data_IF_254166122143
#
_entry.id   IF_254166122143
#
_cell.length_a   1.000
_cell.length_b   1.000
_cell.length_c   1.000
_cell.angle_alpha   90.00
_cell.angle_beta   90.00
_cell.angle_gamma   90.00
#
_symmetry.space_group_name_H-M   'P 1'
#
loop_
_entity.id
_entity.type
_entity.pdbx_description
1 polymer ?
#
# COMPACT_ATOMS: atom_id res chain seq x y z
N UNK A 1 -21.86 -9.67 12.53
CA UNK A 1 -20.59 -8.71 11.47
C UNK A 1 -20.01 -9.43 11.03
N UNK A 2 -19.88 -9.79 9.80
CA UNK A 2 -19.23 -10.43 8.61
C UNK A 2 -17.59 -9.86 8.87
N UNK A 3 -17.03 -10.99 9.01
CA UNK A 3 -15.33 -10.99 8.90
C UNK A 3 -14.78 -11.61 8.22
N UNK A 4 -13.25 -11.46 7.70
CA UNK A 4 -12.54 -12.05 7.01
C UNK A 4 -11.17 -12.84 8.32
N UNK A 5 -11.62 -13.86 8.56
CA UNK A 5 -10.55 -14.43 9.55
C UNK A 5 -9.65 -15.40 9.41
N UNK A 6 -8.09 -15.25 9.33
CA UNK A 6 -7.12 -16.44 9.18
C UNK A 6 -7.21 -17.80 9.50
N UNK A 7 -7.91 -18.71 9.09
CA UNK A 7 -8.35 -19.62 10.04
C UNK A 7 -6.79 -20.51 10.26
N UNK A 8 -6.33 -20.52 9.47
CA UNK A 8 -4.77 -21.26 9.26
C UNK A 8 -4.02 -21.07 8.10
N UNK A 9 -2.60 -20.90 8.13
CA UNK A 9 -1.97 -20.61 6.90
C UNK A 9 -2.47 -20.92 5.80
N UNK A 10 -2.90 -20.39 4.73
CA UNK A 10 -3.46 -20.56 2.99
C UNK A 10 -4.50 -20.39 3.43
N UNK A 11 -5.68 -20.38 3.84
CA UNK A 11 -6.89 -20.57 4.53
C UNK A 11 -7.39 -18.72 4.83
N UNK A 12 -8.62 -18.55 4.53
CA UNK A 12 -9.29 -17.14 5.00
C UNK A 12 -10.69 -17.91 4.73
N UNK A 13 -11.47 -17.67 6.00
CA UNK A 13 -13.03 -17.87 6.04
C UNK A 13 -13.49 -17.01 6.42
N UNK A 14 -14.90 -16.93 5.85
CA UNK A 14 -15.90 -15.47 6.19
C UNK A 14 -16.78 -16.06 7.43
N UNK A 15 -16.90 -14.98 8.29
CA UNK A 15 -17.22 -15.52 9.75
C UNK A 15 -18.05 -14.29 10.09
N UNK A 16 -19.07 -14.95 11.00
CA UNK A 16 -19.86 -13.99 11.92
C UNK A 16 -19.15 -13.19 13.25
N UNK A 17 -18.85 -12.05 13.62
CA UNK A 17 -18.81 -11.74 14.86
C UNK A 17 -19.54 -11.22 15.54
N UNK A 18 -19.49 -10.55 17.01
CA UNK A 18 -20.40 -9.75 17.91
C UNK A 18 -20.91 -8.66 17.29
N UNK A 19 -21.64 -8.07 17.50
CA UNK A 19 -21.85 -6.39 16.96
C UNK A 19 -20.48 -5.80 17.82
N UNK A 20 -20.11 -4.54 16.92
CA UNK A 20 -19.10 -3.99 17.71
C UNK A 20 -19.54 -2.55 18.18
N UNK A 21 -18.83 -1.93 18.95
CA UNK A 21 -18.98 -1.02 19.84
C UNK A 21 -17.97 -0.25 19.92
N UNK A 22 -17.98 1.19 20.01
CA UNK A 22 -16.49 2.12 19.86
C UNK A 22 -16.66 2.06 21.83
N UNK A 23 -15.36 1.85 22.18
CA UNK A 23 -14.95 2.60 23.59
C UNK A 23 -14.91 4.17 23.52
N UNK A 24 -15.09 4.71 24.68
CA UNK A 24 -15.19 5.84 24.95
C UNK A 24 -14.26 7.20 23.72
N UNK A 25 -13.15 6.47 23.15
CA UNK A 25 -12.40 7.74 22.40
C UNK A 25 -12.03 6.64 21.06
N UNK A 26 -12.79 5.58 20.64
CA UNK A 26 -13.22 5.19 19.67
C UNK A 26 -14.27 5.39 18.85
N UNK A 27 -13.91 5.21 17.22
CA UNK A 27 -15.40 5.15 16.45
C UNK A 27 -15.75 4.04 15.86
N UNK A 28 -16.49 3.42 15.66
CA UNK A 28 -16.71 2.29 14.55
C UNK A 28 -16.84 3.00 13.07
N UNK A 29 -16.13 1.76 12.18
CA UNK A 29 -16.21 2.39 11.29
C UNK A 29 -16.91 1.07 10.05
N UNK A 30 -17.87 1.28 9.50
CA UNK A 30 -18.68 0.58 8.39
C UNK A 30 -17.95 0.76 7.38
N UNK A 31 -16.69 -0.56 7.12
CA UNK A 31 -15.80 -0.78 5.79
C UNK A 31 -16.89 -0.88 4.47
N UNK A 32 -16.53 0.21 3.33
CA UNK A 32 -16.74 0.16 1.77
C UNK A 32 -16.07 -0.64 1.07
N UNK A 33 -14.82 -0.67 1.48
CA UNK A 33 -13.44 -1.75 0.58
C UNK A 33 -12.07 -1.78 1.14
N UNK A 34 -11.60 -2.78 1.68
CA UNK A 34 -10.01 -2.73 2.10
C UNK A 34 -9.44 -3.56 0.89
N UNK A 35 -7.68 -2.66 0.57
CA UNK A 35 -6.71 -3.37 -0.21
C UNK A 35 -6.19 -4.39 0.18
N UNK A 36 -6.25 -5.78 -0.57
CA UNK A 36 -5.06 -6.97 0.20
C UNK A 36 -3.84 -6.05 -0.49
N UNK A 37 -2.83 -6.30 0.47
CA UNK A 37 -1.67 -5.75 0.90
C UNK A 37 -0.41 -6.65 1.07
N UNK A 38 0.79 -6.50 0.04
CA UNK A 38 1.69 -7.94 0.20
C UNK A 38 1.89 -8.39 1.50
N UNK A 39 2.05 -7.34 2.55
CA UNK A 39 1.83 -8.13 3.55
C UNK A 39 0.87 -9.16 4.11
N UNK A 40 0.07 -8.67 3.58
CA UNK A 40 -1.39 -9.56 4.37
C UNK A 40 -1.37 -10.85 3.23
N UNK A 41 -0.61 -11.34 2.15
CA UNK A 41 -0.42 -12.61 1.51
C UNK A 41 0.78 -12.81 2.10
N UNK A 42 2.16 -12.03 2.45
CA UNK A 42 3.09 -12.75 3.68
C UNK A 42 2.29 -13.75 4.82
N UNK A 43 1.39 -12.60 5.29
CA UNK A 43 0.48 -13.63 6.51
C UNK A 43 -0.18 -14.48 6.11
N UNK A 44 -0.78 -14.41 4.86
CA UNK A 44 -1.57 -15.68 4.50
C UNK A 44 -0.76 -17.06 4.43
N UNK A 45 0.63 -16.87 3.59
CA UNK A 45 1.22 -17.79 3.07
C UNK A 45 2.27 -18.72 4.59
N UNK A 46 2.49 -17.62 5.47
CA UNK A 46 3.17 -17.44 6.73
C UNK A 46 4.62 -17.86 6.55
N UNK A 47 5.18 -16.65 5.39
CA UNK A 47 6.40 -16.67 4.94
C UNK A 47 7.26 -15.53 6.02
N UNK A 48 6.22 -14.58 6.85
CA UNK A 48 6.99 -13.70 7.58
C UNK A 48 6.73 -13.88 9.10
N UNK A 49 5.90 -14.80 9.72
CA UNK A 49 5.67 -15.39 10.81
C UNK A 49 4.82 -13.87 11.44
N UNK A 50 4.24 -12.95 11.07
CA UNK A 50 3.88 -12.09 11.79
C UNK A 50 2.60 -12.21 11.63
N UNK A 51 1.45 -12.91 11.45
CA UNK A 51 0.13 -13.14 11.17
C UNK A 51 -0.24 -14.23 11.63
N UNK A 52 -1.31 -14.83 12.97
CA UNK A 52 -1.50 -15.78 13.61
C UNK A 52 -3.09 -16.34 12.97
N UNK A 53 -3.38 -17.60 13.42
CA UNK A 53 -4.39 -18.13 12.98
C UNK A 53 -5.50 -17.27 14.32
N UNK A 54 -6.99 -17.28 13.64
CA UNK A 54 -7.85 -16.34 14.37
C UNK A 54 -8.00 -14.93 14.09
N UNK A 55 -6.63 -14.29 13.59
CA UNK A 55 -6.64 -13.01 13.13
C UNK A 55 -7.59 -12.79 11.62
N UNK A 56 -7.86 -11.06 11.79
CA UNK A 56 -8.35 -10.45 11.19
C UNK A 56 -7.73 -9.34 10.34
N UNK A 57 -7.17 -9.43 9.47
CA UNK A 57 -6.11 -8.93 8.90
C UNK A 57 -6.96 -7.23 8.20
N UNK A 58 -6.18 -6.47 6.96
CA UNK A 58 -6.27 -5.68 6.26
C UNK A 58 -5.98 -3.70 6.88
N UNK A 59 -5.61 -2.73 6.62
CA UNK A 59 -4.90 -1.95 6.60
C UNK A 59 -5.14 -0.72 5.45
N UNK A 60 -5.59 -1.19 4.38
CA UNK A 60 -5.83 -0.01 3.67
C UNK A 60 -7.12 -0.16 3.27
N UNK A 61 -7.84 1.12 3.89
CA UNK A 61 -9.38 0.87 4.06
C UNK A 61 -10.28 2.40 4.08
N UNK A 62 -11.34 2.22 3.04
CA UNK A 62 -11.99 3.35 3.11
C UNK A 62 -13.60 2.63 3.56
N UNK A 63 -14.39 3.61 4.06
CA UNK A 63 -15.55 3.46 5.05
C UNK A 63 -15.95 4.46 5.49
N UNK A 64 -17.19 4.40 6.41
CA UNK A 64 -18.18 5.42 7.01
C UNK A 64 -18.00 5.32 8.51
N UNK A 65 -18.38 6.14 9.10
CA UNK A 65 -18.29 6.26 10.82
C UNK A 65 -19.85 5.60 10.74
N UNK A 66 -19.72 4.42 11.52
CA UNK A 66 -21.29 4.20 11.60
C UNK A 66 -21.97 4.52 13.00
N UNK A 67 -20.71 4.18 13.89
CA UNK A 67 -20.85 4.89 15.28
C UNK A 67 -19.57 5.68 16.28
N UNK A 68 -20.18 6.45 17.14
CA UNK A 68 -18.97 7.38 18.14
C UNK A 68 -19.25 7.27 19.49
N UNK A 69 -17.90 6.79 20.05
CA UNK A 69 -17.66 6.72 21.05
C UNK A 69 -17.86 7.90 22.44
N UNK A 70 -17.96 7.90 23.57
CA UNK A 70 -18.96 9.41 24.60
C UNK A 70 -17.76 10.20 24.48
N UNK A 71 -16.55 10.23 24.32
CA UNK A 71 -15.27 11.18 24.41
C UNK A 71 -15.01 12.14 23.05
N UNK A 72 -15.79 11.38 21.87
CA UNK A 72 -15.49 11.87 20.46
C UNK A 72 -16.37 12.94 19.96
N UNK A 73 -15.54 14.15 19.13
CA UNK A 73 -16.09 14.99 18.77
C UNK A 73 -17.37 14.58 17.71
N UNK A 74 -18.32 15.02 17.99
CA UNK A 74 -19.58 14.39 17.13
C UNK A 74 -19.60 15.55 15.60
N UNK A 75 -19.44 17.01 15.91
CA UNK A 75 -19.15 17.54 14.97
C UNK A 75 -18.04 17.71 13.72
N UNK A 76 -17.14 16.79 14.34
CA UNK A 76 -15.90 16.31 13.43
C UNK A 76 -16.12 15.06 12.98
N UNK A 77 -16.71 14.49 13.77
CA UNK A 77 -16.54 12.77 13.57
C UNK A 77 -18.08 12.39 13.43
N UNK A 78 -19.02 12.96 12.30
CA UNK A 78 -20.21 12.40 12.34
C UNK A 78 -20.37 11.16 11.30
N UNK A 79 -21.34 10.58 12.17
CA UNK A 79 -22.28 9.08 11.47
C UNK A 79 -22.63 9.61 10.36
N UNK A 80 -21.65 8.36 9.16
CA UNK A 80 -22.35 8.81 7.67
C UNK A 80 -20.99 9.05 7.18
N UNK A 81 -20.03 9.97 7.65
CA UNK A 81 -18.73 10.98 7.18
C UNK A 81 -17.77 9.49 6.58
N UNK A 82 -17.56 10.04 5.10
CA UNK A 82 -16.49 9.37 4.82
C UNK A 82 -15.02 9.33 5.14
N UNK A 83 -14.66 7.79 5.51
CA UNK A 83 -13.11 8.32 6.33
C UNK A 83 -11.82 7.24 5.68
N UNK A 84 -10.86 7.26 5.96
CA UNK A 84 -9.79 6.52 6.07
C UNK A 84 -9.30 6.36 7.29
N UNK A 85 -8.23 5.46 7.72
CA UNK A 85 -7.82 4.93 8.68
C UNK A 85 -6.49 5.05 8.54
N UNK A 86 -5.66 6.00 9.20
CA UNK A 86 -3.98 5.60 9.74
C UNK A 86 -4.09 4.37 10.01
N UNK A 87 -3.22 3.07 10.00
CA UNK A 87 -3.30 1.82 10.46
C UNK A 87 -2.05 1.53 11.60
N UNK A 88 -1.16 2.87 11.68
CA UNK A 88 0.03 2.66 12.70
C UNK A 88 -0.72 3.74 13.81
N UNK A 89 -1.07 2.89 14.86
CA UNK A 89 -1.47 3.29 16.52
C UNK A 89 -0.30 3.48 17.70
N UNK A 90 0.19 4.48 17.85
CA UNK A 90 0.90 5.20 19.04
C UNK A 90 0.33 4.97 20.51
N UNK A 91 0.81 4.43 21.60
CA UNK A 91 0.14 4.26 22.92
C UNK A 91 -0.15 6.21 23.57
N UNK A 92 -1.36 6.27 23.58
CA UNK A 92 -1.78 7.62 23.95
C UNK A 92 -0.64 8.37 24.90
N UNK A 93 -0.13 7.83 25.73
CA UNK A 93 1.28 8.88 26.81
C UNK A 93 2.20 8.92 25.68
N UNK A 94 2.48 8.10 24.58
CA UNK A 94 4.05 8.55 23.92
C UNK A 94 3.30 9.21 22.72
N UNK A 95 2.45 9.65 22.15
CA UNK A 95 1.70 10.45 20.86
C UNK A 95 3.12 11.64 21.04
N UNK A 96 2.72 12.39 22.16
CA UNK A 96 3.56 13.88 21.96
C UNK A 96 5.06 13.29 21.82
N UNK A 97 6.01 12.19 22.15
CA UNK A 97 7.16 11.81 22.09
C UNK A 97 7.26 11.92 20.31
N UNK A 98 6.40 11.16 20.08
CA UNK A 98 6.70 10.75 18.86
C UNK A 98 6.01 11.48 17.64
N UNK A 99 5.58 12.39 17.84
CA UNK A 99 4.79 13.56 16.47
C UNK A 99 5.45 13.38 15.87
N UNK A 100 4.92 13.37 14.49
CA UNK A 100 5.72 13.33 13.02
C UNK A 100 6.81 12.35 13.18
N UNK A 101 6.57 11.53 13.82
CA UNK A 101 7.90 10.27 14.11
C UNK A 101 6.81 9.22 14.52
N UNK A 102 5.72 8.74 14.62
CA UNK A 102 5.26 7.56 15.19
C UNK A 102 5.42 6.59 14.77
N UNK A 103 5.90 6.32 13.42
CA UNK A 103 6.48 4.75 13.22
C UNK A 103 7.79 4.14 13.52
N UNK A 104 8.45 5.53 14.61
CA UNK A 104 9.49 5.08 15.30
C UNK A 104 9.39 5.01 16.42
N UNK A 105 7.99 4.37 17.25
CA UNK A 105 8.00 4.31 18.51
C UNK A 105 7.90 3.05 18.20
N UNK A 106 8.72 2.52 19.06
CA UNK A 106 9.18 0.58 19.25
C UNK A 106 7.55 -0.12 20.39
N UNK A 107 6.84 1.26 20.82
CA UNK A 107 5.42 0.40 21.27
C UNK A 107 4.43 0.55 20.27
N UNK A 108 4.47 0.87 18.99
CA UNK A 108 3.35 1.08 18.10
C UNK A 108 2.94 0.05 17.82
N UNK A 109 1.68 0.01 17.50
CA UNK A 109 1.07 -1.05 16.89
C UNK A 109 0.64 -0.66 15.82
N UNK A 110 0.26 -1.73 14.77
CA UNK A 110 -0.84 -1.80 13.36
C UNK A 110 -1.61 -2.62 12.90
N UNK A 111 -2.55 -1.83 12.50
CA UNK A 111 -4.15 -2.16 12.87
C UNK A 111 -3.70 -2.74 11.13
N UNK A 112 -4.43 -4.27 11.38
CA UNK A 112 -4.03 -5.03 10.26
C UNK A 112 -3.05 -6.12 10.40
N UNK A 113 -2.24 -5.99 11.52
CA UNK A 113 -0.83 -6.82 11.32
C UNK A 113 -0.59 -7.22 13.00
N UNK A 114 -1.02 -6.40 13.95
CA UNK A 114 -1.19 -6.82 15.15
C UNK A 114 -2.18 -7.30 15.82
N UNK A 115 -2.51 -9.17 15.69
CA UNK A 115 -3.31 -9.72 16.09
C UNK A 115 -4.65 -9.74 17.50
N UNK A 116 -4.05 -8.04 17.85
CA UNK A 116 -5.17 -7.92 19.27
C UNK A 116 -6.24 -6.68 18.44
N UNK A 117 -6.13 -6.50 17.37
CA UNK A 117 -7.18 -5.62 16.58
C UNK A 117 -8.11 -6.44 15.86
N UNK A 118 -9.51 -6.66 15.91
CA UNK A 118 -10.45 -6.92 14.21
C UNK A 118 -10.08 -5.41 13.72
N UNK A 119 -9.68 -5.98 12.93
CA UNK A 119 -9.20 -5.02 11.58
C UNK A 119 -9.94 -4.36 10.21
N UNK A 120 -9.51 -3.90 9.51
CA UNK A 120 -10.50 -3.79 8.02
C UNK A 120 -11.03 -4.63 7.11
N UNK A 121 -10.22 -6.38 7.50
CA UNK A 121 -10.93 -7.38 6.09
C UNK A 121 -12.58 -7.56 7.51
N UNK A 122 -13.20 -6.70 7.73
CA UNK A 122 -14.32 -6.80 8.19
C UNK A 122 -15.55 -5.73 8.04
N UNK A 123 -16.40 -6.64 7.90
CA UNK A 123 -18.11 -5.24 7.49
C UNK A 123 -17.66 -3.92 8.66
N UNK A 124 -17.62 -4.34 10.00
CA UNK A 124 -17.28 -3.07 11.00
C UNK A 124 -16.47 -3.46 12.24
N UNK A 125 -15.36 -2.50 12.23
CA UNK A 125 -14.51 -2.58 13.35
C UNK A 125 -14.15 -0.89 13.83
N UNK A 126 -14.14 -1.22 15.52
CA UNK A 126 -13.59 0.09 16.21
C UNK A 126 -11.91 0.17 15.96
N UNK A 127 -11.98 1.30 16.08
CA UNK A 127 -10.70 2.21 15.69
C UNK A 127 -10.47 3.26 16.98
N UNK A 128 -9.59 3.73 17.10
CA UNK A 128 -8.97 5.14 17.73
C UNK A 128 -9.22 6.12 16.83
N UNK A 129 -10.04 7.17 17.49
CA UNK A 129 -10.65 8.24 16.45
C UNK A 129 -9.00 9.22 16.16
N UNK A 130 -7.93 8.94 17.04
CA UNK A 130 -6.81 9.91 16.43
C UNK A 130 -6.27 8.82 14.95
N UNK A 131 -6.51 7.36 14.74
CA UNK A 131 -6.16 7.22 13.39
C UNK A 131 -7.49 7.72 12.46
N UNK A 132 -8.19 7.99 12.67
CA UNK A 132 -9.19 8.09 11.66
C UNK A 132 -9.59 9.93 10.63
N UNK A 133 -9.14 9.53 9.58
CA UNK A 133 -8.79 10.71 8.60
C UNK A 133 -10.53 11.10 7.97
N UNK A 134 -11.17 12.09 8.25
CA UNK A 134 -12.40 12.47 7.62
C UNK A 134 -12.07 12.87 5.67
N UNK A 135 -12.52 12.16 5.36
CA UNK A 135 -12.40 12.83 3.65
C UNK A 135 -13.69 13.60 3.08
N UNK A 136 -13.92 14.21 2.21
CA UNK A 136 -14.84 14.72 1.33
C UNK A 136 -15.08 13.99 0.87
N UNK A 137 -16.42 13.82 0.30
CA UNK A 137 -16.94 13.00 -0.51
C UNK A 137 -16.17 12.60 -1.89
N UNK A 138 -16.26 11.81 -2.48
CA UNK A 138 -15.23 11.01 -3.27
C UNK A 138 -16.06 10.87 -4.68
N UNK A 139 -15.67 10.98 -5.79
CA UNK A 139 -16.44 10.57 -7.22
C UNK A 139 -16.49 8.82 -7.25
N UNK A 140 -15.10 8.18 -6.57
CA UNK A 140 -15.18 7.03 -6.78
C UNK A 140 -14.47 6.94 -5.19
N UNK A 141 -15.05 6.33 -3.96
CA UNK A 141 -15.17 5.93 -2.70
C UNK A 141 -13.49 4.96 -2.48
N UNK A 142 -13.53 3.60 -3.38
CA UNK A 142 -12.58 2.88 -3.51
C UNK A 142 -11.38 3.49 -3.61
N UNK A 143 -11.14 4.94 -4.16
CA UNK A 143 -10.08 5.51 -4.24
C UNK A 143 -9.11 5.67 -2.45
N UNK A 144 -10.02 6.39 -1.88
CA UNK A 144 -9.16 6.23 -0.89
C UNK A 144 -8.81 4.83 -0.22
N UNK A 145 -9.00 3.77 -0.28
CA UNK A 145 -8.28 2.28 -0.09
C UNK A 145 -6.80 2.60 -0.29
N UNK A 146 -6.68 3.24 -1.48
CA UNK A 146 -5.25 3.74 -1.79
C UNK A 146 -4.16 5.06 -1.09
N UNK A 147 -4.97 5.69 -0.35
CA UNK A 147 -4.24 6.37 0.42
C UNK A 147 -3.05 5.58 1.52
N UNK A 148 -3.42 4.49 1.63
CA UNK A 148 -2.26 3.74 2.42
C UNK A 148 -1.01 3.31 1.73
N UNK A 149 -1.19 2.76 0.48
CA UNK A 149 -0.23 2.14 0.04
C UNK A 149 0.54 3.68 -0.82
N UNK A 150 0.05 4.86 -0.97
CA UNK A 150 0.60 6.28 -1.50
C UNK A 150 1.37 6.64 -0.26
N UNK A 151 0.66 6.66 0.83
CA UNK A 151 0.98 7.21 2.16
C UNK A 151 2.69 6.25 1.71
N UNK A 152 2.92 5.76 1.85
CA UNK A 152 4.45 4.49 2.23
C UNK A 152 5.28 5.21 1.08
N UNK A 153 4.20 5.31 -0.39
CA UNK A 153 5.65 5.95 -1.67
C UNK A 153 5.79 7.36 -1.46
N UNK A 154 4.91 8.18 -0.72
CA UNK A 154 5.63 9.56 -0.35
C UNK A 154 6.60 9.54 0.92
N UNK A 155 6.04 8.53 1.52
CA UNK A 155 7.23 8.62 2.70
C UNK A 155 8.43 8.02 2.51
N UNK A 156 8.68 7.16 1.54
CA UNK A 156 10.02 7.02 0.68
C UNK A 156 10.58 7.65 -0.21
N UNK A 157 9.52 8.76 -0.74
CA UNK A 157 10.57 10.35 -1.63
C UNK A 157 10.68 10.84 -0.82
N UNK A 158 10.39 11.13 0.68
CA UNK A 158 10.49 12.06 2.12
C UNK A 158 11.83 10.85 2.69
N UNK A 159 11.77 10.29 2.55
CA UNK A 159 13.71 9.46 3.45
C UNK A 159 14.85 9.93 2.36
N UNK A 160 14.21 9.81 1.25
CA UNK A 160 15.52 10.34 0.57
C UNK A 160 15.94 11.71 -0.11
N UNK A 161 14.98 12.78 0.86
CA UNK A 161 15.29 14.06 0.78
C UNK A 161 14.32 14.81 -0.08
N UNK A 162 13.65 13.98 -0.98
CA UNK A 162 12.64 14.33 -1.91
C UNK A 162 13.52 14.51 -3.66
N UNK A 163 12.57 14.39 -4.33
CA UNK A 163 13.46 14.06 -5.71
C UNK A 163 12.69 15.34 -6.70
N UNK A 164 12.88 16.22 -6.35
CA UNK A 164 12.35 17.62 -7.80
C UNK A 164 13.55 17.58 -8.27
N UNK A 165 13.26 17.82 -10.10
CA UNK A 165 14.40 17.73 -11.18
C UNK A 165 15.52 16.59 -10.95
N UNK A 166 15.33 15.41 -10.71
CA UNK A 166 15.97 14.48 -10.55
C UNK A 166 15.47 13.11 -11.72
N UNK A 167 16.88 12.23 -11.70
CA UNK A 167 16.12 10.92 -12.18
C UNK A 167 16.22 10.27 -11.47
N UNK A 168 14.85 9.24 -11.25
CA UNK A 168 14.30 8.33 -10.41
C UNK A 168 14.06 6.67 -11.01
N UNK A 169 14.62 5.62 -9.92
CA UNK A 169 14.77 4.77 -10.80
C UNK A 169 13.85 4.02 -9.62
N UNK A 170 13.05 3.45 -10.21
CA UNK A 170 11.80 2.22 -8.93
C UNK A 170 11.69 0.70 -9.47
N UNK A 171 12.70 0.11 -8.65
CA UNK A 171 12.79 -0.96 -9.18
C UNK A 171 11.35 -2.12 -8.30
N UNK A 172 10.62 -2.93 -9.35
CA UNK A 172 9.28 -2.90 -9.09
C UNK A 172 8.79 -2.73 -9.45
N UNK A 173 7.25 -2.96 -10.39
CA UNK A 173 6.50 -2.15 -10.85
C UNK A 173 4.81 -2.91 -10.08
N UNK A 174 5.22 -3.24 -9.04
CA UNK A 174 3.58 -3.78 -7.95
C UNK A 174 3.16 -2.63 -7.88
N UNK A 175 2.14 -2.71 -6.56
CA UNK A 175 1.21 -1.66 -6.69
C UNK A 175 1.98 -0.88 -5.45
N UNK A 176 2.80 -0.73 -4.71
CA UNK A 176 3.89 0.04 -3.84
C UNK A 176 4.88 0.43 -4.94
N UNK A 177 5.34 0.10 -6.02
CA UNK A 177 6.39 0.36 -7.02
C UNK A 177 5.65 1.74 -8.15
N UNK A 178 4.17 1.27 -8.59
CA UNK A 178 3.52 2.17 -9.20
C UNK A 178 3.04 3.43 -8.47
N UNK A 179 2.72 3.20 -6.88
CA UNK A 179 2.27 4.39 -5.89
C UNK A 179 3.74 5.21 -6.10
N UNK A 180 4.88 4.70 -6.08
CA UNK A 180 6.38 5.57 -5.71
C UNK A 180 6.59 6.11 -7.43
N UNK A 181 6.42 5.74 -8.54
CA UNK A 181 6.33 6.22 -9.59
C UNK A 181 5.10 7.39 -9.55
N UNK A 182 4.23 7.47 -8.90
CA UNK A 182 2.91 8.36 -8.88
C UNK A 182 3.26 10.18 -7.67
N UNK A 183 4.29 9.29 -6.60
CA UNK A 183 4.94 9.94 -5.78
C UNK A 183 5.76 10.79 -6.47
N UNK A 184 7.13 9.90 -7.09
CA UNK A 184 8.13 10.32 -7.58
C UNK A 184 7.27 11.66 -8.69
N UNK A 185 6.87 11.45 -9.67
CA UNK A 185 6.16 12.50 -10.12
C UNK A 185 5.55 13.57 -9.48
N UNK A 186 4.71 13.58 -8.74
CA UNK A 186 4.04 14.44 -7.87
C UNK A 186 4.99 15.22 -7.38
N UNK A 187 6.72 15.02 -6.76
CA UNK A 187 7.07 15.75 -6.38
C UNK A 187 8.32 16.12 -7.36
N UNK A 188 7.84 16.46 -8.33
CA UNK A 188 8.84 16.52 -9.46
C UNK A 188 9.60 16.13 -9.90
N UNK A 189 10.06 14.98 -10.07
CA UNK A 189 10.68 14.22 -10.51
C UNK A 189 11.02 14.49 -11.95
N UNK A 190 12.49 14.98 -12.24
CA UNK A 190 12.58 14.94 -14.20
C UNK A 190 11.92 13.99 -15.19
N UNK A 191 12.68 12.71 -14.33
CA UNK A 191 12.17 11.54 -14.91
C UNK A 191 11.69 10.44 -14.24
N UNK A 192 11.08 9.11 -14.39
CA UNK A 192 11.07 7.84 -13.52
C UNK A 192 11.02 6.72 -14.53
N UNK A 193 12.26 6.14 -14.30
CA UNK A 193 12.15 4.46 -14.51
C UNK A 193 11.51 3.71 -13.86
N UNK A 194 11.23 2.76 -14.28
CA UNK A 194 10.86 1.21 -13.56
C UNK A 194 11.34 -0.07 -14.23
N UNK A 195 11.91 -0.88 -13.97
CA UNK A 195 12.27 -1.98 -13.73
C UNK A 195 11.00 -2.82 -13.21
N UNK A 196 10.86 -3.79 -13.83
CA UNK A 196 9.49 -4.95 -13.90
C UNK A 196 9.81 -5.76 -14.88
N UNK A 197 9.70 -7.31 -14.41
CA UNK A 197 9.56 -8.35 -15.60
C UNK A 197 8.08 -8.19 -16.07
N UNK A 198 6.49 -8.20 -15.48
CA UNK A 198 5.64 -8.48 -15.40
C UNK A 198 5.34 -7.60 -16.65
N UNK A 199 4.55 -7.76 -17.98
CA UNK A 199 4.54 -6.75 -18.89
C UNK A 199 3.39 -5.65 -18.17
N UNK A 200 2.31 -6.28 -18.15
CA UNK A 200 0.88 -5.74 -17.41
C UNK A 200 1.32 -4.83 -16.47
N UNK A 201 2.08 -5.21 -15.60
CA UNK A 201 2.43 -4.00 -14.29
C UNK A 201 3.86 -3.15 -15.13
N UNK A 202 4.43 -3.46 -15.96
CA UNK A 202 5.07 -2.50 -16.92
C UNK A 202 3.58 -1.66 -18.13
N UNK A 203 2.97 -2.04 -18.45
CA UNK A 203 1.90 -0.88 -18.84
C UNK A 203 1.39 -0.34 -18.02
N UNK A 204 0.72 -0.42 -16.99
CA UNK A 204 0.78 0.16 -15.94
C UNK A 204 1.88 1.41 -15.39
N UNK A 205 2.38 0.89 -15.43
CA UNK A 205 3.76 1.94 -14.91
C UNK A 205 4.02 2.60 -15.93
N UNK A 206 3.74 2.66 -17.24
CA UNK A 206 4.22 3.39 -18.57
C UNK A 206 2.83 4.10 -18.45
N UNK A 207 1.30 3.85 -18.41
CA UNK A 207 0.33 4.42 -18.35
C UNK A 207 0.58 5.86 -17.00
N UNK A 208 0.91 5.65 -16.25
CA UNK A 208 1.69 6.42 -15.06
C UNK A 208 2.66 7.69 -15.13
N UNK A 209 3.52 7.47 -16.40
CA UNK A 209 4.36 8.52 -17.34
C UNK A 209 5.60 8.02 -16.92
N UNK A 210 5.96 6.22 -16.39
CA UNK A 210 7.21 5.94 -15.98
C UNK A 210 8.08 5.43 -17.36
N UNK A 211 9.24 5.58 -17.89
CA UNK A 211 9.88 4.91 -18.89
C UNK A 211 10.36 3.26 -18.10
N UNK A 212 10.33 2.60 -19.25
CA UNK A 212 10.02 1.20 -18.21
C UNK A 212 11.10 0.25 -18.69
N UNK A 213 11.55 -0.78 -18.14
CA UNK A 213 13.06 -1.81 -18.18
C UNK A 213 12.22 -3.09 -18.17
N UNK A 214 12.75 -3.84 -18.82
CA UNK A 214 12.40 -5.29 -18.54
C UNK A 214 13.87 -6.22 -18.46
N UNK A 215 13.67 -6.21 -16.78
CA UNK A 215 14.98 -7.11 -16.41
C UNK A 215 15.12 -8.72 -17.39
N UNK A 216 13.79 -9.03 -17.09
CA UNK A 216 14.41 -10.22 -17.79
C UNK A 216 15.42 -10.34 -19.22
N UNK A 217 15.46 -9.09 -20.13
CA UNK A 217 15.76 -9.29 -21.28
C UNK A 217 17.08 -8.00 -21.45
N UNK A 218 17.25 -7.38 -20.27
CA UNK A 218 18.13 -6.07 -20.59
C UNK A 218 19.14 -5.79 -19.18
N UNK A 219 20.50 -5.55 -19.03
CA UNK A 219 20.86 -5.21 -17.92
C UNK A 219 20.88 -3.62 -17.22
N UNK A 220 19.41 -4.06 -15.99
CA UNK A 220 18.72 -2.54 -15.38
C UNK A 220 19.97 -1.66 -15.25
N UNK A 221 21.19 -1.94 -14.74
CA UNK A 221 22.25 -0.65 -14.53
C UNK A 221 22.93 -0.05 -15.93
N UNK A 222 22.77 -1.21 -17.04
CA UNK A 222 23.30 -0.85 -18.29
C UNK A 222 22.46 0.06 -18.63
N UNK A 223 20.95 -0.26 -18.64
CA UNK A 223 19.82 0.40 -19.31
C UNK A 223 19.96 1.85 -18.42
N UNK A 224 19.76 2.34 -17.48
CA UNK A 224 19.71 2.96 -16.86
C UNK A 224 20.90 4.19 -17.13
N UNK A 225 21.89 3.67 -17.28
CA UNK A 225 23.41 4.56 -17.81
C UNK A 225 22.98 4.89 -18.99
N UNK A 226 22.95 4.20 -19.50
CA UNK A 226 22.31 4.89 -21.00
C UNK A 226 21.39 5.75 -21.40
N UNK A 227 20.04 5.68 -20.48
CA UNK A 227 18.84 6.71 -20.59
C UNK A 227 18.96 7.93 -19.65
N UNK A 228 20.03 7.80 -18.96
CA UNK A 228 21.00 9.05 -18.22
C UNK A 228 22.55 10.02 -19.13
N UNK A 229 22.31 9.45 -19.91
CA UNK A 229 23.55 9.71 -20.69
C UNK A 229 24.95 9.74 -19.64
N UNK A 230 25.17 7.95 -19.00
CA UNK A 230 26.40 7.57 -18.53
C UNK A 230 26.19 7.83 -16.96
N UNK A 231 25.61 8.58 -16.61
CA UNK A 231 25.70 9.31 -15.20
C UNK A 231 24.94 8.33 -14.13
N UNK A 232 23.75 7.98 -14.62
CA UNK A 232 23.11 6.31 -13.69
C UNK A 232 21.81 7.84 -13.33
N UNK A 233 21.01 6.91 -12.32
CA UNK A 233 19.56 7.64 -11.71
C UNK A 233 20.19 8.71 -10.33
N UNK A 234 19.44 9.76 -10.28
CA UNK A 234 20.16 10.57 -8.45
C UNK A 234 19.38 9.85 -7.74
N UNK A 235 18.08 8.91 -7.60
CA UNK A 235 17.61 8.24 -6.52
C UNK A 235 17.62 6.57 -7.33
N UNK A 236 17.56 5.55 -6.59
CA UNK A 236 16.96 4.47 -6.88
C UNK A 236 15.54 4.28 -5.96
N UNK A 237 14.55 3.75 -5.74
CA UNK A 237 13.66 3.07 -4.67
C UNK A 237 13.53 1.25 -5.05
N UNK A 238 13.62 1.00 -4.01
CA UNK A 238 13.95 -0.75 -4.12
C UNK A 238 12.32 -0.85 -3.30
N UNK A 239 10.76 -1.24 -4.20
CA UNK A 239 9.43 -1.82 -3.89
C UNK A 239 9.75 -3.23 -3.45
N UNK A 240 11.10 -3.86 -4.23
CA UNK A 240 11.15 -5.61 -3.82
C UNK A 240 11.80 -6.15 -2.86
N UNK A 241 12.72 -5.61 -2.66
CA UNK A 241 13.75 -5.72 -1.26
C UNK A 241 14.42 -7.37 -1.39
N UNK A 242 15.00 -7.33 -2.63
CA UNK A 242 16.17 -8.84 -2.65
C UNK A 242 17.44 -8.15 -2.94
N UNK A 243 18.21 -9.38 -3.01
CA UNK A 243 19.96 -9.34 -2.88
C UNK A 243 19.71 -9.06 -4.50
N UNK A 244 18.94 -9.17 -5.30
CA UNK A 244 19.47 -8.81 -6.63
C UNK A 244 18.92 -7.19 -7.37
N UNK A 245 17.49 -6.93 -6.46
CA UNK A 245 17.06 -5.99 -6.81
C UNK A 245 18.03 -4.56 -6.01
N UNK A 246 18.29 -5.12 -4.86
CA UNK A 246 19.38 -4.27 -3.94
C UNK A 246 20.13 -3.88 -4.63
N UNK A 247 21.16 -4.78 -5.48
CA UNK A 247 22.67 -4.97 -6.07
C UNK A 247 21.96 -3.95 -7.40
N UNK A 248 21.05 -4.39 -8.25
CA UNK A 248 20.75 -3.32 -9.25
C UNK A 248 20.20 -1.99 -8.68
N UNK A 249 19.58 -1.29 -7.93
CA UNK A 249 19.25 0.13 -7.38
C UNK A 249 21.46 0.95 -7.26
N UNK A 250 21.67 0.31 -5.85
CA UNK A 250 23.15 0.47 -5.86
C UNK A 250 24.00 0.55 -7.40
N UNK A 251 23.81 -0.60 -8.30
CA UNK A 251 24.56 -0.26 -9.80
C UNK A 251 24.13 0.66 -10.50
N UNK A 252 22.49 1.20 -10.67
CA UNK A 252 22.02 2.42 -11.45
C UNK A 252 22.09 3.94 -10.67
N UNK A 253 22.38 3.76 -9.87
CA UNK A 253 22.35 4.81 -9.26
C UNK A 253 24.01 5.16 -9.49
N UNK A 254 23.98 7.47 -9.77
CA UNK A 254 25.22 7.95 -9.29
C UNK A 254 25.79 8.16 -8.69
N UNK A 255 27.50 8.22 -8.52
CA UNK A 255 28.12 8.32 -7.32
C UNK A 255 27.44 9.83 -6.59
N UNK A 256 27.33 9.62 -5.09
CA UNK A 256 26.72 9.99 -4.65
C UNK A 256 25.33 10.16 -3.90
N UNK A 257 24.33 9.31 -5.22
CA UNK A 257 23.19 8.74 -5.16
C UNK A 257 22.36 7.87 -3.92
N UNK A 258 21.26 8.20 -3.95
CA UNK A 258 20.64 7.69 -3.18
C UNK A 258 19.31 6.17 -3.58
N UNK A 259 19.75 5.49 -2.38
CA UNK A 259 18.62 4.45 -2.42
C UNK A 259 17.92 4.15 -2.02
N UNK A 260 16.83 4.04 -1.75
CA UNK A 260 15.75 3.67 -0.11
C UNK A 260 15.23 2.36 -0.72
N UNK A 261 15.11 1.51 0.27
CA UNK A 261 14.65 0.15 0.17
C UNK A 261 13.12 0.08 0.86
N UNK A 262 12.27 0.16 0.33
CA UNK A 262 10.69 -0.17 0.79
C UNK A 262 10.21 -1.75 0.70
N UNK A 263 10.47 -2.22 -0.39
CA UNK A 263 10.31 -3.33 -0.29
C UNK A 263 10.78 -4.61 1.06
N UNK A 264 10.18 -5.81 1.19
CA UNK A 264 10.43 -6.58 1.99
C UNK A 264 10.54 -8.07 1.67
N UNK A 265 10.94 -8.50 0.24
CA UNK A 265 11.14 -10.09 -0.08
C UNK A 265 11.65 -10.87 0.59
N UNK A 266 13.32 -10.30 1.20
CA UNK A 266 14.15 -10.75 1.65
C UNK A 266 14.51 -10.34 3.01
N UNK A 267 14.42 -10.94 4.57
CA UNK A 267 14.70 -10.81 5.87
C UNK A 267 16.26 -10.19 5.94
N UNK A 268 16.99 -11.15 4.80
CA UNK A 268 18.22 -10.61 4.78
C UNK A 268 19.19 -10.43 3.33
N UNK A 269 19.74 -9.75 2.87
CA UNK A 269 20.68 -9.11 1.46
C UNK A 269 22.01 -9.62 2.07
N UNK A 270 22.28 -9.83 0.56
CA UNK A 270 23.73 -9.29 0.39
C UNK A 270 23.91 -7.71 0.19
N UNK A 271 24.65 -6.99 -0.11
CA UNK A 271 25.14 -5.62 -0.20
C UNK A 271 26.59 -6.06 -1.04
N UNK A 272 27.07 -5.47 -1.41
CA UNK A 272 28.46 -5.17 -2.30
C UNK A 272 28.84 -3.58 -1.35
N UNK A 273 29.17 -3.71 -0.31
CA UNK A 273 29.74 -2.57 0.44
C UNK A 273 30.62 -1.55 -0.19
N UNK A 274 31.45 -1.86 -0.90
CA UNK A 274 32.38 -0.53 -1.67
C UNK A 274 31.38 0.26 -2.51
N UNK A 275 30.27 -0.31 -2.91
CA UNK A 275 29.59 0.73 -3.81
C UNK A 275 28.78 1.51 -2.74
N UNK A 276 28.40 1.08 -1.67
CA UNK A 276 28.54 1.87 -0.94
C UNK A 276 29.20 3.22 -0.25
N UNK A 277 30.29 3.08 0.27
CA UNK A 277 31.65 3.67 0.81
C UNK A 277 32.27 4.48 -0.38
N UNK A 278 32.81 3.50 -1.66
CA UNK A 278 33.68 4.34 -1.72
C UNK A 278 33.29 4.89 -3.37
N UNK A 279 32.30 4.97 -3.20
CA UNK A 279 30.92 5.73 -4.59
C UNK A 279 29.97 6.61 -3.72
N UNK A 280 30.44 6.72 -2.13
CA UNK A 280 29.39 7.58 -1.49
C UNK A 280 28.12 7.50 -1.24
N UNK A 281 27.54 6.03 -1.96
CA UNK A 281 26.14 6.26 -1.86
C UNK A 281 25.44 5.84 -0.68
N UNK A 282 24.21 6.74 -0.23
CA UNK A 282 23.58 6.79 0.68
C UNK A 282 22.10 5.32 0.64
N UNK A 283 22.10 4.61 1.36
CA UNK A 283 21.27 3.16 1.51
C UNK A 283 20.17 3.58 3.16
N UNK A 284 19.15 4.11 2.83
CA UNK A 284 17.85 4.71 3.81
C UNK A 284 16.91 3.31 3.46
N UNK A 285 16.32 3.09 4.39
CA UNK A 285 15.15 2.40 4.78
C UNK A 285 13.83 3.36 4.74
N UNK A 286 13.03 2.88 4.31
CA UNK A 286 11.57 2.96 4.64
C UNK A 286 10.33 2.45 5.12
N UNK A 287 9.66 2.59 6.11
CA UNK A 287 8.54 1.67 6.66
C UNK A 287 7.86 2.67 7.23
N UNK A 288 6.32 2.29 6.42
CA UNK A 288 4.96 3.06 6.81
C UNK A 288 5.10 4.46 6.71
N UNK A 289 4.90 5.50 7.51
CA UNK A 289 5.07 6.73 7.56
C UNK A 289 4.84 7.32 8.63
N UNK A 290 4.89 8.61 8.67
CA UNK A 290 4.34 9.73 9.95
C UNK A 290 3.24 9.88 9.56
N UNK A 291 2.16 10.37 10.56
CA UNK A 291 0.84 10.62 10.66
C UNK A 291 0.32 11.73 9.72
N UNK A 292 1.56 12.27 9.65
CA UNK A 292 1.55 13.71 8.77
C UNK A 292 1.29 13.52 7.13
N UNK A 293 2.50 12.48 6.71
CA UNK A 293 2.34 11.67 5.40
C UNK A 293 0.98 11.06 4.95
N UNK A 294 0.33 10.52 5.79
CA UNK A 294 -0.61 9.99 5.45
C UNK A 294 -1.82 10.92 5.70
N UNK A 295 -2.02 12.06 6.32
CA UNK A 295 -2.53 12.94 5.89
C UNK A 295 -2.62 13.62 4.60
N UNK A 296 -1.54 13.93 4.54
CA UNK A 296 -0.90 14.71 3.15
C UNK A 296 -1.21 13.27 1.85
N UNK A 297 -1.54 12.68 2.45
CA UNK A 297 -1.77 11.21 0.79
C UNK A 297 -3.13 11.57 0.39
N UNK A 298 -4.12 11.46 2.05
CA UNK A 298 -5.47 11.89 2.21
C UNK A 298 -6.05 13.14 1.33
N UNK A 299 -5.29 13.95 1.71
CA UNK A 299 -5.37 15.33 1.03
C UNK A 299 -5.24 14.95 -1.00
N UNK A 300 -4.19 14.85 -0.70
CA UNK A 300 -4.09 14.46 -2.89
C UNK A 300 -4.92 13.58 -3.49
N UNK A 301 -5.57 12.24 -2.55
CA UNK A 301 -6.13 11.45 -3.12
C UNK A 301 -7.78 12.60 -3.20
N UNK A 302 -7.79 12.89 -2.41
CA UNK A 302 -9.34 14.30 -2.29
C UNK A 302 -9.05 15.14 -2.88
N UNK A 303 -8.09 15.65 -3.67
CA UNK A 303 -7.87 16.65 -4.59
C UNK A 303 -8.23 15.85 -6.06
N UNK A 304 -8.61 14.66 -5.95
CA UNK A 304 -9.22 13.78 -7.71
C UNK A 304 -8.14 14.61 -9.12
N UNK A 305 -6.83 14.85 -8.64
CA UNK A 305 -6.26 15.64 -9.74
C UNK A 305 -5.56 14.20 -10.56
N UNK A 306 -5.56 12.89 -10.01
CA UNK A 306 -5.32 11.78 -10.36
C UNK A 306 -5.83 11.07 -10.77
N UNK A 307 -6.28 10.21 -11.70
CA UNK A 307 -7.02 8.97 -11.77
C UNK A 307 -5.89 7.29 -11.55
N UNK A 308 -7.12 7.21 -10.40
CA UNK A 308 -6.38 5.95 -9.67
C UNK A 308 -7.06 5.19 -9.66
N UNK A 309 -8.39 5.01 -11.07
CA UNK A 309 -8.53 3.62 -11.59
C UNK A 309 -7.83 2.67 -12.11
N UNK A 310 -6.61 3.38 -12.78
CA UNK A 310 -5.17 2.18 -13.27
C UNK A 310 -4.51 1.41 -12.09
N UNK A 311 -5.11 1.80 -11.27
CA UNK A 311 -4.26 1.25 -10.13
C UNK A 311 -4.95 0.19 -9.79
N UNK A 312 -6.21 0.20 -9.52
CA UNK A 312 -7.08 -0.71 -8.81
C UNK A 312 -7.32 -2.03 -9.83
N UNK A 313 -7.00 -3.60 -10.37
CA UNK A 313 -7.37 -4.38 -10.89
C UNK A 313 -8.42 -5.25 -10.85
N UNK A 314 -8.70 -5.26 -9.85
CA UNK A 314 -9.82 -5.81 -9.42
C UNK A 314 -10.72 -5.75 -8.19
N UNK A 315 -12.33 -5.54 -7.84
CA UNK A 315 -12.99 -5.61 -6.72
C UNK A 315 -13.50 -6.77 -6.37
N UNK A 316 -13.18 -7.68 -5.74
CA UNK A 316 -14.00 -8.78 -5.14
C UNK A 316 -14.67 -8.58 -3.84
N UNK A 317 -15.95 -9.02 -3.74
CA UNK A 317 -17.10 -9.22 -2.63
C UNK A 317 -16.27 -10.30 -1.43
N UNK A 318 -16.60 -10.44 -0.02
CA UNK A 318 -15.64 -10.88 0.94
C UNK A 318 -15.56 -12.42 0.65
N UNK A 319 -16.58 -13.09 0.19
CA UNK A 319 -17.01 -14.44 -0.43
C UNK A 319 -16.03 -15.08 -1.35
N UNK A 320 -15.51 -14.39 -2.33
CA UNK A 320 -14.36 -14.90 -2.93
C UNK A 320 -13.14 -14.29 -2.78
N UNK A 321 -13.05 -13.67 -1.50
CA UNK A 321 -11.81 -13.03 -0.70
C UNK A 321 -10.48 -14.05 -0.75
N UNK A 322 -10.63 -15.32 -0.34
CA UNK A 322 -10.11 -17.04 0.08
C UNK A 322 -9.04 -17.09 -1.56
N UNK A 323 -10.01 -17.16 -2.66
CA UNK A 323 -9.80 -17.33 -3.58
C UNK A 323 -8.68 -15.90 -4.44
N UNK A 324 -9.02 -15.13 -3.85
CA UNK A 324 -8.22 -13.79 -4.44
C UNK A 324 -6.68 -13.72 -4.13
N UNK A 325 -7.01 -14.09 -2.33
CA UNK A 325 -5.37 -13.97 -1.87
C UNK A 325 -4.46 -15.37 -1.99
N UNK A 326 -5.24 -16.69 -2.55
CA UNK A 326 -4.65 -17.50 -2.80
C UNK A 326 -3.47 -17.14 -4.70
N UNK A 327 -4.60 -16.88 -4.98
CA UNK A 327 -4.10 -16.17 -6.91
C UNK A 327 -3.35 -15.26 -6.63
N UNK A 328 -3.11 -14.77 -5.67
CA UNK A 328 -2.18 -13.26 -5.46
C UNK A 328 -0.76 -14.20 -4.89
N UNK A 329 -1.35 -14.95 -3.80
CA UNK A 329 0.06 -15.69 -3.32
C UNK A 329 0.87 -16.81 -4.29
N UNK A 330 0.03 -17.31 -5.55
CA UNK A 330 0.79 -17.81 -6.79
C UNK A 330 1.54 -17.36 -7.90
N UNK A 331 0.20 -16.33 -8.33
CA UNK A 331 0.90 -15.57 -9.69
C UNK A 331 1.34 -14.12 -9.63
N UNK A 332 1.82 -13.46 -10.25
CA UNK A 332 2.00 -11.93 -10.44
C UNK A 332 1.04 -11.32 -11.45
N UNK A 333 0.38 -12.46 -11.90
CA UNK A 333 -0.85 -11.99 -13.06
C UNK A 333 -1.91 -10.57 -12.86
N UNK A 334 -1.68 -10.48 -11.19
CA UNK A 334 -2.34 -9.37 -11.01
C UNK A 334 -1.55 -8.26 -11.18
N UNK A 335 -1.75 -7.38 -11.84
CA UNK A 335 -1.03 -6.04 -12.01
C UNK A 335 -0.96 -4.87 -11.24
N UNK A 336 -2.57 -4.21 -10.59
CA UNK A 336 -2.33 -3.46 -9.40
C UNK A 336 -3.29 -4.09 -8.22
N UNK A 337 -3.64 -3.50 -7.63
CA UNK A 337 -4.44 -3.55 -6.37
C UNK A 337 -6.00 -4.82 -6.90
N UNK A 338 -5.64 -5.32 -5.57
CA UNK A 338 -7.04 -6.28 -5.61
C UNK A 338 -7.89 -5.13 -4.41
N UNK A 339 -9.02 -5.19 -4.01
CA UNK A 339 -10.01 -4.30 -3.08
C UNK A 339 -11.04 -5.50 -2.85
N UNK A 340 -11.01 -5.76 -1.74
CA UNK A 340 -12.24 -6.86 -0.70
C UNK A 340 -13.63 -5.74 -0.63
N UNK A 341 -14.50 -5.79 -1.16
CA UNK A 341 -15.64 -4.95 -0.86
C UNK A 341 -17.17 -5.21 0.28
N UNK A 342 -17.01 -4.95 0.86
CA UNK A 342 -18.09 -5.16 1.90
C UNK A 342 -19.48 -4.43 2.00
N UNK A 343 -19.54 -3.73 1.23
CA UNK A 343 -20.55 -2.74 0.92
C UNK A 343 -21.65 -3.32 0.03
N UNK A 344 -22.70 -3.31 -0.58
CA UNK A 344 -23.59 -3.92 -1.23
C UNK A 344 -23.44 -2.61 -2.41
N UNK A 345 -23.58 -3.44 -3.84
CA UNK A 345 -23.92 -2.54 -4.98
C UNK A 345 -25.00 -1.86 -4.82
N UNK A 346 -25.33 -0.87 -3.92
CA UNK A 346 -26.46 -0.04 -3.74
C UNK A 346 -26.14 1.51 -3.77
N UNK A 347 -24.96 1.74 -3.11
CA UNK A 347 -24.69 3.75 -3.45
C UNK A 347 -24.58 3.99 -4.78
N UNK A 348 -25.25 3.90 -5.80
CA UNK A 348 -25.21 4.28 -6.80
C UNK A 348 -24.92 5.89 -7.08
N UNK A 349 -23.67 6.98 -7.45
CA UNK A 349 -24.29 7.90 -8.19
C UNK A 349 -23.68 7.59 -9.05
N UNK A 350 -24.41 7.27 -10.29
CA UNK A 350 -24.28 7.11 -11.79
C UNK A 350 -23.25 7.71 -12.42
N UNK A 351 -22.95 7.00 -12.85
CA UNK A 351 -22.31 6.85 -14.18
C UNK A 351 -21.56 5.55 -15.21
N UNK A 352 -22.37 5.37 -15.96
CA UNK A 352 -22.43 4.06 -16.33
C UNK A 352 -20.82 3.76 -17.59
N UNK A 353 -19.88 2.62 -16.34
CA UNK A 353 -19.18 2.64 -17.36
C UNK A 353 -18.75 1.08 -17.46
N UNK A 354 -18.32 0.34 -18.15
CA UNK A 354 -18.96 -1.07 -19.40
C UNK A 354 -18.61 -2.20 -17.98
N UNK A 355 -19.76 -2.78 -18.15
CA UNK A 355 -19.02 -4.14 -17.37
C UNK A 355 -18.45 -5.24 -18.20
N UNK A 356 -17.24 -5.39 -17.42
CA UNK A 356 -16.58 -6.49 -17.42
C UNK A 356 -17.17 -7.82 -17.04
N UNK A 357 -17.22 -8.99 -17.75
CA UNK A 357 -18.14 -9.71 -17.58
C UNK A 357 -17.30 -10.76 -16.55
N UNK A 358 -18.29 -11.41 -15.52
CA UNK A 358 -18.01 -12.10 -14.55
C UNK A 358 -17.22 -13.45 -15.35
N UNK A 359 -15.76 -13.95 -14.74
CA UNK A 359 -14.77 -14.70 -14.76
C UNK A 359 -15.93 -16.42 -14.45
N UNK A 360 -15.85 -17.18 -15.42
CA UNK A 360 -16.51 -18.35 -15.58
C UNK A 360 -15.31 -19.30 -15.20
N UNK A 361 -16.07 -19.94 -14.01
CA UNK A 361 -15.09 -20.86 -13.71
C UNK A 361 -14.63 -22.03 -14.32
N UNK A 362 -13.57 -22.18 -14.56
CA UNK A 362 -13.00 -23.16 -15.46
C UNK A 362 -12.90 -24.24 -14.56
N UNK A 363 -14.37 -25.32 -14.79
CA UNK A 363 -14.46 -26.70 -14.29
C UNK A 363 -14.28 -27.09 -16.01
N UNK A 364 -13.39 -28.43 -15.90
CA UNK A 364 -12.92 -29.89 -16.30
C UNK A 364 -12.88 -29.54 -17.75
N UNK A 365 -11.54 -29.83 -18.14
CA UNK A 365 -11.36 -31.19 -19.31
C UNK A 365 -9.89 -31.54 -19.08
N UNK A 366 -10.24 -33.35 -18.66
CA UNK A 366 -8.83 -34.34 -19.03
C UNK A 366 -8.04 -33.91 -19.04
#
# INVERSE_FOLDING_TARGET
VRALRLEEIGRLSLVELDEVSPAPGEVVVETIATGICGSDIHGYTGHNGRRVPGQIMGHETVGRIAAVGADVSRDRYRVGALVTVNPVVVPPERVRAFEGREQHDPRRRVIGVDPAFVSAFAERYAVPVTNVVVLPELANPLHAALIEPLAVAIHAVHRVGGVEGQAVLVIGGGPIGQSCVLAAIRDGAERVFVSEPNEARRSICSSLGAEVIDPSGADVPQSVSELTGGLGADVAIDAVGNTATISDALRSTMLGGRVCLVGMAQPNVALDAYRISTDERVLVGSFTYPAKTFEEAAAWVSEGTVDLNVLVSDVVAPEFADAAFARLARTLDVAGKVLIRFAPDGAETGSDAGAAAPLRAAADAS
#
